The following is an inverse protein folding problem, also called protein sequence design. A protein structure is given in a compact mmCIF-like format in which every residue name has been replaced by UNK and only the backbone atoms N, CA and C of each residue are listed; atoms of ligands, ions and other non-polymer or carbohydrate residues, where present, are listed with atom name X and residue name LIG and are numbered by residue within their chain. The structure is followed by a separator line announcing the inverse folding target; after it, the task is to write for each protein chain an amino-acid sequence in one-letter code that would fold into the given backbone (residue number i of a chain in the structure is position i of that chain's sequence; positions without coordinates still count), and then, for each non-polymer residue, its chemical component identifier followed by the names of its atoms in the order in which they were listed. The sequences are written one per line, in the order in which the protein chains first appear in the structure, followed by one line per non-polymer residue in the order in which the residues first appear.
data_IF_297356938115
#
_entry.id   IF_297356938115
#
_cell.length_a   1.000
_cell.length_b   1.000
_cell.length_c   1.000
_cell.angle_alpha   90.00
_cell.angle_beta   90.00
_cell.angle_gamma   90.00
#
_symmetry.space_group_name_H-M   'P 1'
#
loop_
_entity.id
_entity.type
_entity.pdbx_description
1 polymer ?
#
# COMPACT_ATOMS: atom_id res chain seq x y z
N UNK A 1 7.89 -9.81 25.21
CA UNK A 1 7.23 -9.65 23.75
C UNK A 1 8.13 -9.82 22.37
N UNK A 2 7.48 -11.39 21.91
CA UNK A 2 7.78 -11.11 20.38
C UNK A 2 6.60 -10.40 19.34
N UNK A 3 7.19 -9.83 18.74
CA UNK A 3 6.38 -8.77 17.62
C UNK A 3 6.63 -9.24 16.43
N UNK A 4 5.71 -9.71 15.60
CA UNK A 4 5.80 -10.24 14.53
C UNK A 4 5.35 -9.36 13.06
N UNK A 5 6.29 -9.00 11.78
CA UNK A 5 5.74 -8.23 11.24
C UNK A 5 5.27 -8.88 9.86
N UNK A 6 4.15 -8.65 9.30
CA UNK A 6 3.27 -9.34 8.38
C UNK A 6 3.30 -7.96 7.60
N UNK A 7 3.76 -8.22 6.19
CA UNK A 7 3.86 -7.28 4.73
C UNK A 7 2.58 -8.03 3.96
N UNK A 8 2.18 -7.37 3.68
CA UNK A 8 0.83 -7.40 2.82
C UNK A 8 0.34 -6.21 2.03
N UNK A 9 0.62 -6.55 0.56
CA UNK A 9 1.46 -7.33 -0.35
C UNK A 9 2.66 -7.63 0.43
N UNK A 10 3.34 -8.47 0.26
CA UNK A 10 4.48 -9.11 0.46
C UNK A 10 5.76 -8.29 -0.59
N UNK A 11 6.33 -7.92 0.31
CA UNK A 11 8.40 -7.85 -0.56
C UNK A 11 9.23 -9.28 -0.18
N UNK A 12 9.18 -9.43 -1.09
CA UNK A 12 9.62 -9.24 -3.22
C UNK A 12 8.20 -9.67 -3.64
N UNK A 13 7.63 -10.47 -3.13
CA UNK A 13 6.81 -11.35 -4.06
C UNK A 13 5.37 -10.53 -4.31
N UNK A 14 4.66 -9.33 -3.85
CA UNK A 14 3.62 -9.13 -4.27
C UNK A 14 2.22 -10.23 -3.25
N UNK A 15 3.13 -11.18 -2.76
CA UNK A 15 1.66 -12.25 -2.09
C UNK A 15 0.86 -11.58 -1.21
N UNK A 16 -0.42 -11.50 -1.12
CA UNK A 16 -1.51 -11.22 0.21
C UNK A 16 -1.27 -12.51 1.68
N UNK A 17 -0.55 -11.45 2.50
CA UNK A 17 -0.02 -12.26 3.92
C UNK A 17 -1.39 -12.50 4.51
N UNK A 18 -1.20 -12.98 5.94
CA UNK A 18 -1.93 -13.53 6.88
C UNK A 18 -0.72 -14.00 7.85
N UNK A 19 -0.66 -13.51 9.30
CA UNK A 19 0.49 -13.95 10.55
C UNK A 19 0.39 -15.49 10.40
N UNK A 20 1.56 -16.23 10.30
CA UNK A 20 1.29 -17.46 10.12
C UNK A 20 1.22 -18.29 11.77
N UNK A 21 1.49 -17.37 12.67
CA UNK A 21 1.67 -17.76 14.13
C UNK A 21 0.58 -18.08 14.95
N UNK A 22 -0.82 -18.51 14.59
CA UNK A 22 -1.53 -18.65 15.69
C UNK A 22 -1.64 -19.38 16.27
N UNK A 23 -0.55 -20.61 16.49
CA UNK A 23 -0.68 -21.86 17.61
C UNK A 23 0.34 -21.64 18.32
N UNK A 24 1.59 -20.51 18.39
CA UNK A 24 2.58 -20.46 19.25
C UNK A 24 3.06 -19.92 20.33
N UNK A 25 2.36 -18.51 20.44
CA UNK A 25 1.77 -17.80 21.67
C UNK A 25 1.08 -16.69 21.27
N UNK A 26 -0.10 -17.17 22.67
CA UNK A 26 -1.22 -16.18 22.32
C UNK A 26 -0.90 -14.93 22.75
N UNK A 27 0.24 -14.16 23.42
CA UNK A 27 0.93 -13.06 23.19
C UNK A 27 1.22 -12.83 22.42
N UNK A 28 1.67 -13.16 21.04
CA UNK A 28 2.65 -12.51 20.25
C UNK A 28 1.51 -11.36 19.50
N UNK A 29 2.21 -10.47 18.91
CA UNK A 29 0.97 -9.16 18.78
C UNK A 29 1.63 -8.84 16.71
N UNK A 30 0.92 -9.35 16.14
CA UNK A 30 1.48 -8.74 14.60
C UNK A 30 1.62 -7.34 13.73
N UNK A 31 2.38 -6.98 13.42
CA UNK A 31 2.55 -5.20 12.81
C UNK A 31 2.31 -5.58 11.69
N UNK A 32 1.18 -4.92 11.36
CA UNK A 32 0.88 -5.15 9.61
C UNK A 32 1.33 -4.00 8.86
N UNK A 33 2.38 -4.60 7.98
CA UNK A 33 2.75 -3.58 6.82
C UNK A 33 2.31 -3.59 5.76
N UNK A 34 1.04 -2.44 5.75
CA UNK A 34 0.78 -2.17 4.35
C UNK A 34 0.90 -0.86 3.61
N UNK A 35 2.12 -0.90 3.54
CA UNK A 35 2.22 -0.14 2.33
C UNK A 35 2.19 0.04 0.80
N UNK A 36 2.25 -1.80 0.63
CA UNK A 36 2.12 -1.96 -0.53
C UNK A 36 0.62 -1.89 -0.90
N UNK A 37 -0.86 -2.03 0.07
CA UNK A 37 -2.26 -2.61 -0.30
C UNK A 37 -3.03 -1.01 -0.37
N UNK A 38 -2.34 -1.30 -1.72
CA UNK A 38 -3.42 0.11 -3.08
C UNK A 38 -3.68 -0.50 -4.19
N UNK A 39 -5.04 -0.04 -4.63
CA UNK A 39 -5.22 -1.04 -5.95
C UNK A 39 -4.32 -0.85 -6.88
N UNK A 40 -3.71 0.29 -6.77
CA UNK A 40 -2.03 0.03 -8.38
C UNK A 40 -1.13 -1.28 -8.01
N UNK A 41 -1.28 -1.81 -6.89
CA UNK A 41 0.03 -2.65 -6.63
C UNK A 41 -1.15 -3.93 -6.53
N UNK A 42 -2.10 -4.05 -5.57
CA UNK A 42 -3.38 -5.56 -5.50
C UNK A 42 -4.81 -5.13 -5.74
N UNK A 43 -5.51 -5.86 -6.09
CA UNK A 43 -6.96 -5.93 -5.57
C UNK A 43 -6.88 -5.65 -4.36
N UNK A 44 -8.43 -4.66 -3.87
CA UNK A 44 -8.78 -4.66 -2.83
C UNK A 44 -9.97 -5.42 -2.61
N UNK A 45 -9.47 -6.70 -1.82
CA UNK A 45 -10.56 -7.57 -1.58
C UNK A 45 -11.53 -6.98 0.13
N UNK A 46 -11.22 -5.82 0.35
CA UNK A 46 -11.84 -5.62 1.47
C UNK A 46 -10.98 -4.54 1.79
N UNK A 47 -11.89 -3.67 3.70
CA UNK A 47 -11.27 -3.28 4.22
C UNK A 47 -10.45 -3.81 5.44
N UNK A 48 -9.00 -3.18 6.01
CA UNK A 48 -8.41 -4.25 6.59
C UNK A 48 -8.84 -3.49 8.36
N UNK A 49 -8.90 -4.60 9.05
CA UNK A 49 -8.96 -4.11 10.36
C UNK A 49 -8.23 -5.16 11.48
N UNK A 50 -7.01 -4.95 11.12
CA UNK A 50 -5.87 -5.41 11.98
C UNK A 50 -5.51 -4.41 13.25
N UNK A 51 -4.87 -4.99 14.26
CA UNK A 51 -4.73 -4.48 15.38
C UNK A 51 -3.80 -3.43 15.64
N UNK A 52 -2.53 -3.04 14.51
CA UNK A 52 -1.54 -2.32 14.18
C UNK A 52 -1.13 -2.54 12.73
N UNK A 53 -1.55 -1.14 11.94
CA UNK A 53 -1.33 -1.25 10.57
C UNK A 53 -0.45 -0.14 10.05
N UNK A 54 0.51 -0.55 9.80
CA UNK A 54 1.18 1.07 8.94
C UNK A 54 1.33 1.03 7.84
N UNK A 55 1.18 1.98 7.18
CA UNK A 55 1.30 2.74 5.63
C UNK A 55 2.45 3.73 5.44
N UNK A 56 2.56 4.09 3.71
CA UNK A 56 3.28 4.96 4.08
C UNK A 56 2.77 5.93 2.66
N UNK A 57 3.21 7.22 2.52
CA UNK A 57 2.87 8.33 0.98
C UNK A 57 3.69 7.80 0.52
N UNK A 58 5.11 7.11 0.53
CA UNK A 58 6.13 6.57 -0.74
C UNK A 58 5.84 5.90 -1.41
N UNK A 59 4.75 4.69 -1.34
CA UNK A 59 4.13 3.67 -2.08
C UNK A 59 2.77 4.03 -2.68
N UNK A 60 2.06 5.12 -1.80
CA UNK A 60 0.83 5.55 -2.65
C UNK A 60 1.03 6.49 -3.41
N UNK A 61 1.82 7.60 -3.68
CA UNK A 61 1.47 8.38 -4.09
C UNK A 61 3.00 9.25 -4.57
N UNK A 62 3.87 7.93 -4.72
CA UNK A 62 5.73 8.17 -5.05
C UNK A 62 6.56 9.36 -4.47
N UNK A 63 5.52 9.84 -3.35
CA UNK A 63 6.74 11.04 -2.36
C UNK A 63 7.35 10.63 -1.76
N UNK A 64 8.08 9.57 -1.99
CA UNK A 64 9.12 9.13 -1.17
C UNK A 64 10.16 9.71 0.11
N UNK A 65 10.44 10.99 -0.84
CA UNK A 65 11.13 12.00 -0.29
C UNK A 65 10.51 12.81 1.09
N UNK A 66 9.03 13.06 1.12
CA UNK A 66 8.40 13.30 2.36
C UNK A 66 8.58 12.79 3.33
N UNK A 67 8.71 11.50 3.36
CA UNK A 67 9.61 10.88 4.91
C UNK A 67 8.08 10.52 5.48
N UNK A 68 7.09 10.56 5.04
CA UNK A 68 5.95 10.04 5.83
C UNK A 68 5.38 9.14 5.95
N UNK A 69 4.91 8.81 6.81
CA UNK A 69 4.40 7.43 7.26
C UNK A 69 3.58 7.88 8.43
N UNK A 70 2.18 6.78 8.77
CA UNK A 70 1.02 6.88 9.48
C UNK A 70 0.71 4.73 9.72
N UNK A 71 -0.14 5.14 11.44
CA UNK A 71 -0.13 4.18 12.07
C UNK A 71 -1.46 4.26 12.30
N UNK A 72 -1.85 2.71 12.10
CA UNK A 72 -3.73 2.85 12.88
C UNK A 72 -3.40 1.52 13.78
N UNK A 73 -3.91 1.91 15.14
CA UNK A 73 -3.46 1.36 16.20
C UNK A 73 -4.39 1.07 17.26
N UNK A 74 -5.32 0.35 17.16
CA UNK A 74 -6.73 -0.02 17.98
C UNK A 74 -5.88 -0.53 19.89
N UNK A 75 -5.08 -0.71 20.18
CA UNK A 75 -4.32 -0.71 21.50
C UNK A 75 -3.75 0.45 21.57
N UNK A 76 -4.51 1.19 23.33
CA UNK A 76 -4.34 2.74 23.94
C UNK A 76 -2.78 2.40 24.37
N UNK A 77 -2.07 1.53 24.83
CA UNK A 77 -0.81 1.72 25.84
C UNK A 77 -0.56 1.50 24.77
N UNK A 78 -0.14 0.52 23.28
CA UNK A 78 0.53 0.04 22.66
C UNK A 78 0.66 1.57 21.67
N UNK A 79 -0.22 2.76 21.37
CA UNK A 79 -0.43 3.84 20.58
C UNK A 79 0.59 4.82 21.17
N UNK A 80 0.57 4.82 22.83
CA UNK A 80 0.87 6.09 23.68
C UNK A 80 2.69 5.29 23.96
N UNK A 81 3.24 4.44 23.78
CA UNK A 81 4.41 3.75 23.59
C UNK A 81 4.79 4.40 22.34
N UNK A 82 4.52 4.33 20.72
CA UNK A 82 4.77 4.27 19.69
C UNK A 82 4.71 6.11 19.70
N UNK A 83 3.77 6.86 20.70
CA UNK A 83 3.73 8.43 20.72
C UNK A 83 5.21 8.79 21.32
N UNK A 84 5.11 8.33 22.43
CA UNK A 84 6.90 8.51 23.26
C UNK A 84 7.60 8.23 22.35
N UNK A 85 8.13 7.07 21.63
CA UNK A 85 9.23 6.80 20.74
C UNK A 85 9.06 7.96 19.50
N UNK A 86 8.30 8.22 19.05
CA UNK A 86 8.31 9.76 18.31
C UNK A 86 8.72 10.70 18.91
N UNK A 87 8.17 11.17 19.86
CA UNK A 87 8.91 12.12 20.76
C UNK A 87 9.69 11.84 20.91
N UNK A 88 10.72 11.01 21.84
CA UNK A 88 11.98 10.94 22.18
C UNK A 88 12.94 11.04 20.54
N UNK A 89 12.46 10.12 19.60
CA UNK A 89 13.35 10.37 18.83
C UNK A 89 13.77 12.02 18.01
N UNK A 90 12.32 12.20 17.84
CA UNK A 90 12.67 13.27 16.33
C UNK A 90 11.76 14.15 16.71
N UNK A 91 11.12 14.09 17.93
CA UNK A 91 10.38 15.30 18.87
C UNK A 91 8.63 15.74 18.29
N UNK A 92 8.90 15.72 16.81
CA UNK A 92 7.46 15.86 15.76
C UNK A 92 8.22 15.19 14.82
N UNK A 93 6.97 15.53 13.48
CA UNK A 93 7.15 15.02 12.24
C UNK A 93 6.62 16.73 11.93
N UNK A 94 8.13 16.89 10.72
CA UNK A 94 7.98 18.32 9.99
C UNK A 94 6.79 18.78 9.69
N UNK A 95 6.39 19.67 9.74
CA UNK A 95 4.97 20.42 9.66
C UNK A 95 4.19 20.53 7.99
N UNK A 96 5.71 20.60 7.56
CA UNK A 96 5.57 20.31 5.88
C UNK A 96 5.60 19.43 4.89
N UNK A 97 6.23 18.31 5.53
CA UNK A 97 5.70 16.94 5.55
C UNK A 97 3.98 16.30 5.70
N UNK A 98 3.60 16.94 6.52
CA UNK A 98 1.94 16.78 6.77
C UNK A 98 1.54 17.97 6.31
N UNK A 99 1.68 19.07 6.08
CA UNK A 99 1.01 19.96 5.00
C UNK A 99 0.43 19.54 3.43
N UNK A 100 2.05 19.38 2.94
CA UNK A 100 2.17 18.24 1.58
C UNK A 100 1.59 17.30 1.65
N UNK A 101 1.62 16.18 2.52
CA UNK A 101 0.49 15.11 2.51
C UNK A 101 -1.11 15.33 2.55
N UNK A 102 -1.27 16.10 3.14
CA UNK A 102 -2.60 16.17 3.50
C UNK A 102 -2.78 16.78 1.97
N UNK A 103 -2.55 17.83 1.56
CA UNK A 103 -2.74 18.48 0.08
C UNK A 103 -3.12 17.18 -1.18
N UNK A 104 -1.95 16.20 -1.31
CA UNK A 104 -1.64 15.49 -2.52
C UNK A 104 -3.12 14.83 -1.75
N UNK A 105 -3.28 14.19 -0.67
CA UNK A 105 -4.17 13.04 -0.48
C UNK A 105 -6.10 13.51 -0.93
N UNK A 106 -6.00 14.98 -0.09
CA UNK A 106 -6.89 15.70 -0.89
C UNK A 106 -7.06 15.78 -2.26
N UNK A 107 -6.21 16.02 -2.57
CA UNK A 107 -6.07 16.06 -4.54
C UNK A 107 -7.04 14.60 -5.34
N UNK A 108 -6.14 13.92 -4.27
CA UNK A 108 -6.56 12.04 -4.72
C UNK A 108 -8.07 12.14 -4.80
N UNK A 109 -8.53 12.39 -3.48
CA UNK A 109 -9.78 12.06 -2.88
C UNK A 109 -10.81 13.17 -3.99
N UNK A 110 -10.75 14.27 -4.33
CA UNK A 110 -11.26 15.34 -4.95
C UNK A 110 -11.57 14.98 -6.65
N UNK A 111 -10.05 13.95 -6.76
CA UNK A 111 -10.15 13.43 -8.40
C UNK A 111 -11.33 12.26 -8.33
N UNK A 112 -11.73 11.49 -7.44
CA UNK A 112 -12.45 10.83 -7.75
C UNK A 112 -13.92 10.86 -7.32
N UNK A 113 -13.88 12.26 -6.56
CA UNK A 113 -15.16 12.51 -5.87
C UNK A 113 -16.12 13.66 -7.30
N UNK A 114 -15.20 13.56 -8.45
CA UNK A 114 -15.83 14.28 -9.19
C UNK A 114 -16.46 13.37 -10.49
N UNK A 115 -16.17 11.91 -10.48
CA UNK A 115 -16.49 11.03 -11.57
C UNK A 115 -17.71 10.26 -11.11
N UNK A 116 -18.44 10.26 -12.49
CA UNK A 116 -19.99 9.04 -11.92
C UNK A 116 -19.65 7.76 -11.94
N UNK A 117 -18.61 7.41 -13.20
CA UNK A 117 -18.25 6.19 -13.77
C UNK A 117 -17.06 6.03 -14.02
N UNK A 118 -16.12 5.23 -13.56
CA UNK A 118 -14.45 4.89 -14.50
C UNK A 118 -14.68 4.06 -15.69
N UNK A 119 -14.14 4.62 -16.56
CA UNK A 119 -14.56 3.50 -18.31
C UNK A 119 -12.77 2.53 -17.37
N UNK A 120 -13.30 1.23 -17.23
CA UNK A 120 -12.43 0.26 -17.26
C UNK A 120 -10.79 -0.01 -18.13
N UNK A 121 -11.52 0.61 -19.24
CA UNK A 121 -10.25 0.15 -20.49
C UNK A 121 -9.72 1.83 -20.91
N UNK A 122 -9.49 2.50 -20.44
CA UNK A 122 -9.07 3.72 -20.35
C UNK A 122 -7.98 4.10 -20.46
N UNK A 123 -7.11 4.88 -21.15
CA UNK A 123 -5.56 4.75 -21.26
C UNK A 123 -5.12 5.69 -20.26
N UNK A 124 -3.81 5.38 -19.37
CA UNK A 124 -3.17 5.94 -18.93
C UNK A 124 -3.47 7.69 -18.50
N UNK A 125 -3.30 7.99 -20.21
CA UNK A 125 -3.47 9.70 -20.33
C UNK A 125 -4.42 10.35 -19.70
N UNK A 126 -5.96 9.33 -20.27
CA UNK A 126 -7.45 9.93 -19.62
C UNK A 126 -7.65 9.38 -18.09
N UNK A 127 -6.87 8.50 -17.60
CA UNK A 127 -6.61 8.21 -15.92
C UNK A 127 -6.34 9.42 -14.95
N UNK A 128 -4.65 10.39 -15.82
CA UNK A 128 -4.51 11.38 -15.88
C UNK A 128 -5.10 12.59 -15.67
N UNK A 129 -5.95 12.51 -16.71
CA UNK A 129 -6.44 13.70 -16.78
C UNK A 129 -8.04 13.62 -15.97
N UNK A 130 -8.33 13.01 -15.52
CA UNK A 130 -9.66 12.36 -14.93
C UNK A 130 -9.00 12.86 -13.48
N UNK A 131 -7.66 12.77 -13.15
CA UNK A 131 -6.60 12.89 -11.70
C UNK A 131 -7.43 11.45 -10.96
N UNK A 132 -7.20 10.34 -11.75
CA UNK A 132 -7.57 9.00 -11.11
C UNK A 132 -6.36 8.00 -10.85
N UNK A 133 -5.70 8.68 -10.02
CA UNK A 133 -4.37 8.13 -9.78
C UNK A 133 -4.11 6.71 -9.37
N UNK A 134 -5.31 5.89 -8.73
CA UNK A 134 -4.78 4.33 -9.05
C UNK A 134 -5.53 3.88 -9.97
N UNK A 135 -6.44 4.35 -10.87
CA UNK A 135 -6.73 3.66 -12.24
C UNK A 135 -5.05 3.88 -13.41
N UNK A 136 -4.50 5.08 -13.18
CA UNK A 136 -3.06 5.75 -13.56
C UNK A 136 -2.37 4.73 -13.16
N UNK A 137 -1.90 4.21 -11.64
CA UNK A 137 -1.54 3.53 -11.46
C UNK A 137 -1.54 1.57 -11.58
N UNK A 138 -2.60 1.61 -11.27
CA UNK A 138 -3.17 0.32 -12.15
C UNK A 138 -2.55 -0.15 -13.46
N UNK A 139 -2.86 0.65 -14.32
CA UNK A 139 -2.85 0.70 -16.30
C UNK A 139 -1.40 0.64 -16.31
N UNK A 140 -0.75 1.60 -15.58
CA UNK A 140 0.98 1.86 -16.04
C UNK A 140 1.74 0.49 -15.15
N UNK A 141 1.38 -0.08 -14.17
CA UNK A 141 2.05 -1.16 -13.36
C UNK A 141 1.82 -2.57 -14.31
N UNK A 142 0.35 -2.66 -14.98
CA UNK A 142 -0.19 -3.74 -16.09
C UNK A 142 0.22 -3.42 -16.91
N UNK A 143 0.97 -2.58 -17.56
CA UNK A 143 1.40 -2.53 -18.79
C UNK A 143 3.16 -2.96 -18.61
N UNK A 144 3.50 -2.73 -17.34
CA UNK A 144 5.22 -2.78 -17.09
C UNK A 144 5.40 -4.52 -17.01
N UNK A 145 4.41 -4.86 -16.37
CA UNK A 145 4.08 -6.65 -16.28
C UNK A 145 3.95 -7.17 -16.86
N UNK A 146 3.26 -7.02 -18.23
CA UNK A 146 3.10 -7.37 -19.21
C UNK A 146 4.22 -7.65 -20.41
N UNK A 147 4.46 -6.51 -20.59
CA UNK A 147 6.03 -6.32 -20.91
C UNK A 147 6.96 -7.02 -20.30
N UNK A 148 7.06 -7.21 -19.17
CA UNK A 148 8.63 -7.90 -18.14
C UNK A 148 8.14 -9.19 -19.05
N UNK A 149 7.15 -10.07 -18.02
CA UNK A 149 6.64 -11.19 -18.83
C UNK A 149 6.62 -11.77 -20.26
N UNK A 150 6.50 -10.80 -21.22
CA UNK A 150 6.63 -11.21 -22.38
C UNK A 150 8.45 -11.19 -22.46
N UNK A 151 9.06 -10.50 -22.31
CA UNK A 151 10.74 -10.49 -21.87
C UNK A 151 11.01 -11.92 -21.67
N UNK A 152 10.97 -12.36 -20.18
CA UNK A 152 11.19 -13.18 -19.33
C UNK A 152 10.74 -14.80 -20.49
N UNK A 153 9.96 -14.70 -20.87
CA UNK A 153 9.40 -15.61 -21.25
C UNK A 153 9.60 -16.37 -22.74
N UNK A 154 10.64 -15.18 -23.38
CA UNK A 154 11.29 -15.54 -24.85
C UNK A 154 12.77 -16.39 -24.24
N UNK A 155 13.11 -16.76 -23.42
CA UNK A 155 14.28 -17.38 -22.69
C UNK A 155 14.04 -18.14 -21.33
N UNK A 156 14.56 -19.12 -21.23
CA UNK A 156 15.05 -20.13 -20.56
C UNK A 156 16.00 -19.85 -19.19
N UNK A 157 17.17 -18.67 -19.46
CA UNK A 157 17.83 -18.41 -18.04
C UNK A 157 17.09 -17.86 -17.13
N UNK A 158 15.39 -17.11 -17.46
CA UNK A 158 14.98 -16.42 -16.07
C UNK A 158 13.72 -17.18 -15.83
N UNK A 159 13.43 -17.54 -14.49
CA UNK A 159 11.78 -18.00 -14.19
C UNK A 159 11.71 -17.40 -13.30
N UNK A 160 10.37 -16.69 -13.45
CA UNK A 160 9.25 -15.76 -12.39
C UNK A 160 8.29 -16.88 -12.16
N UNK A 161 8.08 -16.70 -10.78
CA UNK A 161 7.65 -17.96 -10.07
C UNK A 161 6.20 -17.08 -9.19
N UNK A 162 6.43 -15.56 -10.06
CA UNK A 162 5.31 -14.80 -9.16
C UNK A 162 3.75 -14.73 -10.12
N UNK A 163 3.51 -15.56 -9.56
CA UNK A 163 1.41 -15.81 -10.25
C UNK A 163 0.23 -15.22 -9.59
N UNK A 164 0.34 -13.52 -10.18
CA UNK A 164 -0.39 -12.80 -9.24
C UNK A 164 -2.14 -13.33 -9.59
N UNK A 165 -2.73 -14.30 -9.35
CA UNK A 165 -3.90 -14.67 -9.56
C UNK A 165 -5.26 -13.18 -9.63
N UNK A 166 -5.76 -13.45 -10.61
CA UNK A 166 -6.58 -12.38 -10.91
C UNK A 166 -7.96 -12.48 -9.94
N UNK A 167 -8.24 -11.53 -9.00
CA UNK A 167 -8.97 -11.92 -7.99
C UNK A 167 -9.64 -10.11 -7.99
N UNK A 168 -11.03 -10.41 -7.06
CA UNK A 168 -12.00 -9.25 -7.07
C UNK A 168 -11.01 -8.36 -6.24
N UNK A 169 -11.75 -7.24 -7.26
CA UNK A 169 -11.25 -5.86 -6.40
C UNK A 169 -12.62 -5.41 -5.63
N UNK A 170 -13.00 -5.00 -4.17
CA UNK A 170 -13.92 -4.02 -4.17
C UNK A 170 -13.75 -2.52 -4.78
N UNK A 171 -14.62 -1.89 -5.38
CA UNK A 171 -14.70 -0.80 -5.91
C UNK A 171 -15.42 0.15 -4.99
#
# INVERSE_FOLDING_TARGET
MGGHQVISPNNPDGSLRTPTWKYRNENARAVHDNAYYWPHYTPITGPRDDEFMLFSLSKVTGHAGSRLGWAIIKDRAVYEKMLMSVRLNSVTVSHEAQFRAAHILRSIREGYSKVKSVGLNSSPTEYAAQQLLFHYGHAKMKTRWEQMLKLFQASDRFLIEQNLEQNYCAV
#
